data_IF_364252990838
#
_entry.id   IF_364252990838
#
_cell.length_a   1.000
_cell.length_b   1.000
_cell.length_c   1.000
_cell.angle_alpha   90.00
_cell.angle_beta   90.00
_cell.angle_gamma   90.00
#
_symmetry.space_group_name_H-M   'P 1'
#
loop_
_entity.id
_entity.type
_entity.pdbx_description
1 polymer ?
#
# COMPACT_ATOMS: atom_id res chain seq x y z
N UNK A 1 14.31 -26.89 8.90
CA UNK A 1 15.24 -25.79 8.60
C UNK A 1 14.92 -24.74 7.49
N UNK A 2 15.03 -25.12 6.56
CA UNK A 2 15.09 -24.57 5.27
C UNK A 2 13.19 -23.85 5.07
N UNK A 3 12.69 -24.39 5.42
CA UNK A 3 10.36 -24.39 4.79
C UNK A 3 10.36 -22.99 6.34
N UNK A 4 11.40 -23.07 7.57
CA UNK A 4 10.79 -21.86 7.95
C UNK A 4 11.80 -20.55 7.57
N UNK A 5 12.68 -20.90 7.41
CA UNK A 5 13.70 -19.52 6.69
C UNK A 5 13.07 -18.97 5.62
N UNK A 6 12.30 -19.81 4.54
CA UNK A 6 11.74 -19.44 3.71
C UNK A 6 10.26 -18.66 3.98
N UNK A 7 9.40 -19.09 4.90
CA UNK A 7 8.36 -18.37 5.45
C UNK A 7 8.98 -17.51 6.23
N UNK A 8 9.93 -17.05 7.17
CA UNK A 8 10.41 -16.03 7.57
C UNK A 8 10.71 -14.64 6.40
N UNK A 9 11.34 -14.61 5.29
CA UNK A 9 11.44 -14.40 3.99
C UNK A 9 10.03 -14.01 3.40
N UNK A 10 9.86 -14.37 3.40
CA UNK A 10 7.91 -14.12 2.85
C UNK A 10 7.93 -13.37 3.52
N UNK A 11 7.58 -13.49 4.43
CA UNK A 11 6.54 -12.41 5.59
C UNK A 11 7.11 -10.92 5.71
N UNK A 12 8.48 -11.09 5.53
CA UNK A 12 9.19 -10.02 5.56
C UNK A 12 9.27 -9.31 4.13
N UNK A 13 9.28 -10.05 3.33
CA UNK A 13 8.93 -9.51 1.92
C UNK A 13 7.52 -8.78 1.68
N UNK A 14 6.58 -9.44 2.45
CA UNK A 14 4.99 -8.97 2.55
C UNK A 14 4.83 -7.36 3.57
N UNK A 15 6.08 -7.41 4.14
CA UNK A 15 6.62 -6.13 5.46
C UNK A 15 6.80 -5.23 4.08
N UNK A 16 7.92 -5.01 3.21
CA UNK A 16 8.62 -4.73 2.75
C UNK A 16 7.28 -3.89 1.71
N UNK A 17 6.90 -4.90 0.69
CA UNK A 17 5.53 -4.36 -0.17
C UNK A 17 4.51 -3.49 0.76
N UNK A 18 4.68 -3.52 1.69
CA UNK A 18 3.43 -2.86 2.35
C UNK A 18 3.61 -1.53 2.94
N UNK A 19 5.25 -1.50 3.21
CA UNK A 19 5.57 -0.11 3.67
C UNK A 19 5.85 0.84 2.52
N UNK A 20 6.13 0.28 1.25
CA UNK A 20 6.48 0.67 0.33
C UNK A 20 5.49 1.44 -0.25
N UNK A 21 3.92 0.38 -0.42
CA UNK A 21 2.57 0.82 -0.86
C UNK A 21 2.23 2.10 0.19
N UNK A 22 2.47 1.92 1.65
CA UNK A 22 2.44 3.04 2.39
C UNK A 22 3.04 4.66 2.07
N UNK A 23 4.21 3.98 1.30
CA UNK A 23 5.25 5.66 1.15
C UNK A 23 4.57 6.40 -0.11
N UNK A 24 3.83 5.19 -1.21
CA UNK A 24 3.29 5.39 -2.39
C UNK A 24 1.99 7.17 -2.02
N UNK A 25 1.39 6.98 -0.73
CA UNK A 25 0.13 8.22 -0.30
C UNK A 25 0.34 9.13 0.68
N UNK A 26 1.52 8.47 1.28
CA UNK A 26 2.05 9.42 2.98
C UNK A 26 2.24 10.38 3.21
N UNK A 27 3.32 11.01 1.52
CA UNK A 27 3.46 12.14 1.18
C UNK A 27 3.93 12.92 -0.10
N UNK A 28 4.09 14.02 -0.08
CA UNK A 28 4.82 14.31 -1.68
C UNK A 28 5.73 13.18 -2.43
N UNK A 29 5.90 13.14 -3.53
CA UNK A 29 7.08 11.92 -3.78
C UNK A 29 8.62 12.63 -4.24
N UNK A 30 9.48 12.02 -3.79
CA UNK A 30 10.81 12.15 -3.83
C UNK A 30 11.68 11.56 -4.62
N UNK A 31 12.89 11.86 -4.41
CA UNK A 31 14.35 10.93 -5.11
C UNK A 31 13.89 9.87 -4.57
N UNK A 32 13.95 9.31 -3.46
CA UNK A 32 13.87 8.57 -2.10
C UNK A 32 12.32 7.47 -2.88
N UNK A 33 11.68 7.89 -2.52
CA UNK A 33 9.92 7.33 -3.25
C UNK A 33 10.73 6.80 -4.76
N UNK A 34 11.58 7.46 -5.67
CA UNK A 34 11.41 6.75 -7.33
C UNK A 34 12.46 6.27 -7.12
N UNK A 35 13.52 5.63 -6.57
CA UNK A 35 14.52 4.73 -6.17
C UNK A 35 13.97 3.59 -5.67
N UNK A 36 13.04 3.67 -5.03
CA UNK A 36 12.15 2.53 -4.31
C UNK A 36 11.10 2.20 -5.38
N UNK A 37 10.30 2.69 -6.32
CA UNK A 37 9.73 2.63 -7.35
C UNK A 37 10.70 1.63 -8.27
N UNK A 38 11.74 1.87 -8.65
CA UNK A 38 12.44 1.20 -9.36
C UNK A 38 13.28 -0.13 -8.91
N UNK A 39 13.57 -0.12 -7.82
CA UNK A 39 13.92 -1.55 -7.01
C UNK A 39 13.08 -2.45 -6.34
N UNK A 40 12.08 -2.07 -6.23
CA UNK A 40 10.91 -2.79 -5.83
C UNK A 40 10.38 -3.83 -7.18
N UNK A 41 10.29 -2.88 -8.70
CA UNK A 41 9.72 -3.53 -9.76
C UNK A 41 10.09 -5.18 -9.64
N UNK A 42 11.86 -5.30 -9.87
CA UNK A 42 11.94 -7.29 -9.95
C UNK A 42 10.66 -7.73 -8.94
N UNK A 43 10.24 -7.34 -7.55
CA UNK A 43 9.78 -8.10 -6.83
C UNK A 43 8.11 -8.18 -7.02
N UNK A 44 7.84 -6.86 -7.87
CA UNK A 44 6.24 -6.93 -8.18
C UNK A 44 6.53 -7.73 -9.48
N UNK A 45 7.14 -8.09 -10.51
CA UNK A 45 7.06 -9.02 -11.66
C UNK A 45 7.29 -10.38 -10.92
N UNK A 46 7.96 -10.53 -9.99
CA UNK A 46 8.26 -12.15 -9.54
C UNK A 46 6.44 -12.27 -9.11
N UNK A 47 5.59 -11.47 -8.69
CA UNK A 47 4.13 -12.07 -8.47
C UNK A 47 3.30 -11.02 -9.28
N UNK A 48 3.47 -10.77 -10.11
CA UNK A 48 2.66 -10.25 -11.80
C UNK A 48 1.69 -11.26 -12.21
N UNK A 49 0.53 -12.26 -11.28
CA UNK A 49 -0.43 -13.26 -11.41
C UNK A 49 -1.55 -12.55 -12.10
N UNK A 50 -1.71 -11.00 -11.05
CA UNK A 50 -2.80 -10.54 -11.71
C UNK A 50 -3.14 -9.01 -12.45
N UNK A 51 -3.68 -9.04 -13.07
CA UNK A 51 -3.79 -7.96 -14.58
C UNK A 51 -3.78 -6.47 -13.45
N UNK A 52 -3.93 -6.04 -12.32
CA UNK A 52 -3.57 -4.99 -11.36
C UNK A 52 -2.33 -4.94 -11.12
N UNK A 53 -1.26 -5.84 -10.99
CA UNK A 53 -0.24 -5.79 -10.99
C UNK A 53 0.57 -5.12 -11.89
N UNK A 54 0.16 -6.19 -12.99
CA UNK A 54 0.48 -5.90 -14.25
C UNK A 54 0.67 -4.57 -15.00
N UNK A 55 -0.11 -3.92 -14.58
CA UNK A 55 -0.62 -2.68 -15.11
C UNK A 55 0.26 -1.27 -14.33
N UNK A 56 0.20 -1.92 -12.55
CA UNK A 56 0.88 -1.19 -11.79
C UNK A 56 2.70 -1.53 -12.15
N UNK A 57 3.17 -2.76 -12.69
CA UNK A 57 4.29 -2.33 -13.07
C UNK A 57 4.83 -1.84 -14.96
N UNK A 58 3.58 -1.87 -15.41
CA UNK A 58 3.83 -1.51 -16.64
C UNK A 58 4.43 0.39 -16.61
N UNK A 59 2.91 0.63 -15.76
CA UNK A 59 3.22 2.27 -14.73
C UNK A 59 4.28 2.73 -14.92
N UNK A 60 4.63 1.93 -13.64
CA UNK A 60 5.94 1.87 -13.48
C UNK A 60 7.01 2.00 -13.69
N UNK A 61 7.50 1.36 -15.10
CA UNK A 61 8.35 0.72 -16.24
C UNK A 61 8.44 2.18 -16.81
N UNK A 62 6.87 2.46 -17.36
CA UNK A 62 6.72 3.72 -18.02
C UNK A 62 7.24 4.91 -17.63
N UNK A 63 6.63 4.99 -16.13
CA UNK A 63 7.52 6.50 -15.64
C UNK A 63 8.90 6.45 -15.17
N UNK A 64 9.74 4.95 -14.56
CA UNK A 64 10.77 4.93 -14.51
C UNK A 64 11.80 5.87 -16.09
N UNK A 65 11.45 4.63 -17.20
CA UNK A 65 11.78 4.93 -18.44
C UNK A 65 11.71 6.57 -18.99
N UNK A 66 10.80 7.11 -18.51
CA UNK A 66 10.17 8.39 -18.56
C UNK A 66 11.70 9.90 -18.26
N UNK A 67 11.30 9.40 -17.10
CA UNK A 67 12.42 9.91 -15.94
C UNK A 67 13.50 10.01 -16.19
N UNK A 68 14.39 8.96 -16.67
CA UNK A 68 15.66 8.74 -16.99
C UNK A 68 16.16 8.99 -18.16
N UNK A 69 15.05 9.40 -19.31
CA UNK A 69 15.09 10.27 -20.57
C UNK A 69 15.07 11.69 -20.12
N UNK A 70 15.19 12.24 -18.93
CA UNK A 70 15.31 13.77 -18.73
C UNK A 70 16.60 13.97 -18.34
N UNK A 71 16.81 14.86 -18.51
CA UNK A 71 18.10 15.41 -17.79
C UNK A 71 18.15 17.12 -17.29
N UNK A 72 19.10 17.82 -16.41
CA UNK A 72 19.09 19.18 -16.05
C UNK A 72 17.66 20.23 -16.12
N UNK A 73 17.23 21.02 -16.60
CA UNK A 73 16.28 21.53 -16.31
C UNK A 73 14.40 20.42 -16.78
N UNK A 74 14.89 19.77 -18.17
CA UNK A 74 13.85 18.80 -18.70
C UNK A 74 13.15 18.02 -17.09
N UNK A 75 14.48 17.76 -16.56
CA UNK A 75 14.23 16.36 -14.95
C UNK A 75 13.20 17.54 -14.12
N UNK A 76 14.02 18.51 -13.93
CA UNK A 76 13.48 19.42 -13.01
C UNK A 76 11.65 19.65 -13.64
N UNK A 77 11.53 20.37 -14.67
CA UNK A 77 10.10 20.41 -14.78
C UNK A 77 9.03 18.92 -14.85
N UNK A 78 9.55 17.91 -15.25
CA UNK A 78 8.96 16.64 -14.97
C UNK A 78 8.84 16.12 -13.95
N UNK A 79 9.56 16.90 -12.69
CA UNK A 79 9.96 16.24 -11.20
C UNK A 79 8.63 17.49 -10.52
N UNK A 80 8.40 18.17 -10.94
CA UNK A 80 7.53 19.58 -10.93
C UNK A 80 6.31 18.86 -11.20
N UNK A 81 5.71 18.61 -12.43
CA UNK A 81 4.53 17.98 -13.16
C UNK A 81 4.22 17.06 -12.34
N UNK A 82 5.23 16.09 -11.34
CA UNK A 82 4.61 14.79 -10.46
C UNK A 82 3.91 15.85 -8.87
N UNK A 83 4.76 16.41 -8.68
CA UNK A 83 4.43 17.44 -7.19
C UNK A 83 2.89 18.09 -7.68
N UNK A 84 2.43 18.72 -8.79
CA UNK A 84 1.90 19.03 -9.11
C UNK A 84 0.37 18.33 -9.36
N UNK A 85 0.60 16.58 -9.82
CA UNK A 85 -0.14 15.79 -10.05
C UNK A 85 -0.52 15.52 -8.76
N UNK A 86 0.10 14.87 -7.64
CA UNK A 86 -0.16 14.84 -5.99
C UNK A 86 -0.96 15.83 -5.42
N UNK A 87 -0.41 17.61 -5.84
CA UNK A 87 -1.40 18.39 -5.47
C UNK A 87 -2.69 18.38 -5.88
N UNK A 88 -2.79 18.29 -6.91
CA UNK A 88 -4.07 18.60 -7.91
C UNK A 88 -5.08 16.94 -7.44
N UNK A 89 -4.26 15.86 -7.20
CA UNK A 89 -5.18 14.79 -6.85
C UNK A 89 -5.60 14.53 -5.52
N UNK A 90 -4.41 14.73 -4.53
CA UNK A 90 -5.03 14.40 -3.26
C UNK A 90 -4.85 15.97 -2.17
N UNK A 91 -4.59 16.88 -2.76
CA UNK A 91 -4.33 18.70 -1.25
C UNK A 91 -5.52 19.32 -1.64
N UNK A 92 -6.26 19.38 -3.32
CA UNK A 92 -7.13 20.09 -3.37
C UNK A 92 -8.57 19.66 -3.04
N UNK A 93 -9.44 20.86 -3.12
CA UNK A 93 -10.94 20.55 -2.84
C UNK A 93 -11.93 19.68 -3.21
N UNK A 94 -11.74 18.91 -4.51
CA UNK A 94 -12.15 18.28 -5.13
C UNK A 94 -11.59 16.84 -5.27
N UNK A 95 -10.66 16.59 -4.35
CA UNK A 95 -9.63 15.60 -4.07
C UNK A 95 -10.23 14.37 -3.85
N UNK A 96 -9.35 13.53 -4.97
CA UNK A 96 -9.37 11.80 -3.94
C UNK A 96 -9.09 11.85 -3.09
N UNK A 97 -9.82 11.65 -1.76
CA UNK A 97 -9.60 11.22 -0.31
C UNK A 97 -8.67 10.19 -0.25
N UNK A 98 -8.11 10.12 0.78
CA UNK A 98 -6.70 9.37 0.96
C UNK A 98 -7.52 8.30 2.31
N UNK A 99 -8.60 8.79 2.98
CA UNK A 99 -9.23 8.03 4.25
C UNK A 99 -10.66 7.65 4.15
N UNK A 100 -10.39 6.31 4.68
CA UNK A 100 -11.35 5.60 4.08
C UNK A 100 -12.80 5.99 4.68
N UNK A 101 -13.14 6.68 5.68
CA UNK A 101 -14.20 7.46 6.13
C UNK A 101 -14.58 8.07 5.15
N UNK A 102 -14.24 8.72 4.11
CA UNK A 102 -14.78 9.56 3.08
C UNK A 102 -15.46 8.70 2.32
N UNK A 103 -15.25 7.37 1.74
CA UNK A 103 -16.12 6.10 1.24
C UNK A 103 -17.05 5.30 1.72
N UNK A 104 -16.99 5.39 3.21
CA UNK A 104 -17.91 4.61 3.60
C UNK A 104 -19.10 5.24 4.15
N UNK A 105 -20.07 5.38 3.78
CA UNK A 105 -21.41 6.25 3.91
C UNK A 105 -22.39 5.71 4.67
N UNK A 106 -23.39 6.23 6.09
CA UNK A 106 -22.91 7.73 6.40
C UNK A 106 -22.03 7.91 7.50
N UNK A 107 -20.79 8.52 7.66
CA UNK A 107 -20.01 8.59 8.55
C UNK A 107 -19.87 8.11 9.54
N UNK A 108 -19.25 6.79 9.36
CA UNK A 108 -18.94 5.49 10.46
C UNK A 108 -18.03 6.63 11.38
N UNK A 109 -18.65 7.11 12.39
CA UNK A 109 -17.49 8.18 13.53
C UNK A 109 -17.06 7.62 14.23
N UNK A 110 -17.16 6.31 14.41
CA UNK A 110 -16.55 5.18 15.39
C UNK A 110 -15.05 4.52 14.42
N UNK A 111 -15.39 4.57 13.06
CA UNK A 111 -14.63 3.87 12.51
C UNK A 111 -12.74 4.00 12.86
N UNK A 112 -12.33 5.33 13.07
CA UNK A 112 -11.28 6.14 13.72
C UNK A 112 -10.89 5.24 15.10
N UNK A 113 -11.84 4.99 15.79
CA UNK A 113 -11.67 4.59 17.06
C UNK A 113 -11.50 3.30 17.29
N UNK A 114 -12.05 2.66 16.59
CA UNK A 114 -12.00 1.21 16.16
C UNK A 114 -10.80 0.72 15.39
N UNK A 115 -10.22 1.24 14.38
CA UNK A 115 -8.89 1.13 13.88
C UNK A 115 -7.81 1.80 15.25
N UNK A 116 -7.88 2.67 15.81
CA UNK A 116 -7.34 3.19 16.89
C UNK A 116 -6.71 2.02 17.83
N UNK A 117 -8.36 1.67 18.68
CA UNK A 117 -8.28 0.45 19.19
C UNK A 117 -7.80 -0.98 18.95
N UNK A 118 -7.81 -1.32 17.56
CA UNK A 118 -7.44 -2.02 16.95
C UNK A 118 -5.82 -2.53 16.68
N UNK A 119 -5.30 -1.26 16.32
CA UNK A 119 -3.98 -0.88 16.30
C UNK A 119 -3.13 -0.96 17.79
N UNK A 120 -3.55 -0.26 18.66
CA UNK A 120 -2.97 -0.71 20.05
C UNK A 120 -3.24 -1.66 20.18
N UNK A 121 -4.39 -2.73 19.99
CA UNK A 121 -4.16 -4.12 20.65
C UNK A 121 -2.74 -4.71 19.97
N UNK A 122 -2.40 -4.63 18.99
CA UNK A 122 -1.26 -5.10 18.42
C UNK A 122 0.22 -4.79 18.72
N UNK A 123 0.08 -3.20 19.56
CA UNK A 123 1.09 -2.60 20.24
C UNK A 123 1.92 -1.74 18.67
N UNK A 124 0.68 -1.56 17.88
CA UNK A 124 0.64 -0.66 16.58
C UNK A 124 0.30 1.10 17.37
N UNK A 125 1.27 1.71 17.92
CA UNK A 125 1.28 3.37 17.72
C UNK A 125 1.23 4.11 16.80
N UNK A 126 0.46 5.24 16.97
CA UNK A 126 0.42 6.11 16.23
C UNK A 126 0.52 7.40 17.03
N UNK A 127 1.27 8.48 16.33
CA UNK A 127 1.28 9.44 16.93
C UNK A 127 0.19 10.35 16.69
N UNK A 128 -0.63 10.62 16.15
CA UNK A 128 -2.22 11.26 15.81
C UNK A 128 -3.19 10.20 15.57
N UNK A 129 -4.25 9.94 16.14
CA UNK A 129 -5.48 9.47 16.13
C UNK A 129 -6.05 9.74 14.90
N UNK A 130 -6.28 11.21 14.80
CA UNK A 130 -6.57 11.74 13.62
C UNK A 130 -6.26 10.76 12.28
N UNK A 131 -5.55 9.99 11.61
CA UNK A 131 -5.35 9.41 10.49
C UNK A 131 -5.16 8.01 10.68
N UNK A 132 -6.06 7.16 11.62
CA UNK A 132 -6.28 6.00 11.49
C UNK A 132 -6.53 5.49 10.29
N UNK A 133 -7.41 6.10 9.75
CA UNK A 133 -8.32 5.49 8.58
C UNK A 133 -7.56 5.98 7.44
N UNK A 134 -6.30 6.72 7.08
CA UNK A 134 -5.76 6.78 6.39
C UNK A 134 -5.24 5.81 5.56
N UNK A 135 -5.08 5.54 4.24
CA UNK A 135 -4.41 4.32 3.43
C UNK A 135 -3.08 4.36 3.55
N UNK A 136 -2.39 4.57 3.94
CA UNK A 136 -0.90 4.69 4.20
C UNK A 136 -0.81 4.36 5.60
N UNK A 137 -1.61 4.59 6.88
CA UNK A 137 -1.33 3.73 8.00
C UNK A 137 -1.93 2.39 8.34
N UNK A 138 -3.35 2.28 7.14
CA UNK A 138 -3.67 1.28 7.12
C UNK A 138 -2.40 0.02 6.63
N UNK A 139 -2.06 0.51 5.41
CA UNK A 139 -1.16 -0.40 4.78
C UNK A 139 0.29 -0.66 6.07
N UNK A 140 0.73 0.57 6.08
CA UNK A 140 1.88 0.64 7.64
C UNK A 140 1.29 -0.64 8.88
N UNK A 141 0.34 -0.60 8.87
CA UNK A 141 0.09 -1.78 9.85
C UNK A 141 -0.25 -3.07 9.85
N UNK A 142 -0.62 -3.34 8.44
CA UNK A 142 -0.55 -4.24 7.47
C UNK A 142 1.38 -5.16 7.40
N UNK A 143 2.06 -3.89 7.11
CA UNK A 143 3.55 -4.12 7.35
C UNK A 143 4.03 -4.61 8.54
N UNK A 144 3.67 -3.76 9.02
CA UNK A 144 3.82 -4.10 10.85
C UNK A 144 3.59 -5.68 11.15
N UNK A 145 1.97 -6.23 11.07
CA UNK A 145 1.47 -7.30 11.18
C UNK A 145 2.62 -8.43 10.36
N UNK A 146 2.80 -8.04 9.34
CA UNK A 146 3.76 -9.26 8.67
C UNK A 146 4.90 -9.19 9.26
N UNK A 147 5.94 -8.34 9.82
CA UNK A 147 6.93 -8.61 10.66
C UNK A 147 6.97 -8.97 11.32
N UNK A 148 5.50 -8.89 12.45
CA UNK A 148 5.94 -9.80 13.99
C UNK A 148 5.02 -11.48 13.69
N UNK A 149 4.28 -11.49 12.40
CA UNK A 149 4.61 -12.66 11.80
C UNK A 149 5.78 -13.71 11.87
N UNK A 150 6.59 -12.96 11.24
CA UNK A 150 7.62 -13.49 10.86
C UNK A 150 8.99 -13.65 12.07
N UNK A 151 8.54 -12.95 12.76
CA UNK A 151 9.01 -12.88 14.45
C UNK A 151 8.32 -14.06 15.32
N UNK A 152 7.10 -14.44 15.01
CA UNK A 152 6.73 -15.06 15.74
C UNK A 152 7.21 -16.67 14.83
N UNK A 153 7.10 -16.90 13.78
CA UNK A 153 7.40 -18.14 12.98
C UNK A 153 9.24 -18.33 13.27
N UNK A 154 9.37 -17.63 13.69
CA UNK A 154 10.98 -17.52 14.39
C UNK A 154 11.32 -17.90 15.16
N UNK A 155 10.18 -17.71 16.29
CA UNK A 155 10.08 -17.85 17.68
C UNK A 155 9.42 -19.68 17.83
N UNK A 156 9.12 -20.30 16.30
CA UNK A 156 8.34 -21.26 16.57
C UNK A 156 6.39 -21.46 17.13
N UNK A 157 6.09 -20.40 17.53
CA UNK A 157 4.91 -19.65 17.80
C UNK A 157 3.66 -19.86 17.02
N UNK A 158 3.33 -21.46 17.01
CA UNK A 158 2.71 -21.32 15.83
C UNK A 158 0.64 -20.99 15.90
N UNK A 159 0.45 -20.35 17.40
CA UNK A 159 -0.90 -20.38 17.72
C UNK A 159 -1.06 -18.78 17.53
N UNK A 160 0.05 -18.30 17.47
CA UNK A 160 0.43 -16.49 17.55
C UNK A 160 0.29 -16.34 15.89
N UNK A 161 1.03 -16.96 15.48
CA UNK A 161 1.50 -17.31 13.73
C UNK A 161 0.11 -17.13 12.72
N UNK A 162 -0.96 -18.41 13.53
CA UNK A 162 -1.94 -18.55 13.18
C UNK A 162 -3.00 -17.58 13.27
N UNK A 163 -2.92 -16.97 14.06
CA UNK A 163 -3.64 -15.91 14.98
C UNK A 163 -3.74 -14.46 14.37
N UNK A 164 -2.36 -14.48 13.99
CA UNK A 164 -2.09 -13.16 13.05
C UNK A 164 -2.15 -12.91 11.60
N UNK A 165 -2.22 -14.19 11.15
CA UNK A 165 -2.69 -14.42 9.88
C UNK A 165 -4.17 -14.35 9.54
N UNK A 166 -5.14 -14.74 10.69
CA UNK A 166 -6.64 -14.11 10.59
C UNK A 166 -6.76 -12.81 10.68
N UNK A 167 -6.11 -12.09 11.15
CA UNK A 167 -6.16 -10.62 11.88
C UNK A 167 -5.97 -9.78 10.55
N UNK A 168 -4.63 -10.14 9.81
CA UNK A 168 -4.53 -9.79 8.80
C UNK A 168 -5.40 -9.81 7.69
N UNK A 169 -5.99 -11.42 7.43
CA UNK A 169 -6.71 -11.76 6.51
C UNK A 169 -8.29 -10.67 6.63
N UNK A 170 -9.17 -10.34 8.24
CA UNK A 170 -9.78 -10.18 8.09
C UNK A 170 -9.50 -8.30 7.90
N UNK A 171 -8.21 -7.99 8.52
CA UNK A 171 -7.80 -6.37 8.27
C UNK A 171 -8.19 -6.04 6.95
N UNK A 172 -8.00 -6.95 6.05
CA UNK A 172 -8.10 -6.76 4.39
C UNK A 172 -9.34 -6.68 4.16
N UNK A 173 -10.68 -7.89 4.59
CA UNK A 173 -11.67 -8.06 4.51
C UNK A 173 -12.48 -6.56 4.86
N UNK A 174 -12.31 -6.14 5.86
CA UNK A 174 -13.45 -5.76 6.77
C UNK A 174 -13.13 -4.47 6.10
N UNK A 175 -11.60 -3.57 6.42
CA UNK A 175 -10.97 -2.45 6.28
C UNK A 175 -10.82 -1.86 4.59
N UNK A 176 -9.91 -2.64 4.35
CA UNK A 176 -9.47 -2.14 2.34
C UNK A 176 -10.30 -2.20 1.51
N UNK A 177 -11.10 -3.68 1.70
CA UNK A 177 -12.11 -3.87 0.66
C UNK A 177 -13.45 -2.88 0.56
N UNK A 178 -13.44 -2.43 1.71
CA UNK A 178 -14.67 -1.63 2.07
C UNK A 178 -14.78 -0.50 1.02
N UNK A 179 -13.62 0.37 0.62
CA UNK A 179 -13.48 1.27 -0.07
C UNK A 179 -12.22 1.33 -1.44
N UNK A 180 -11.40 0.26 -1.11
CA UNK A 180 -10.08 0.26 -2.48
C UNK A 180 -10.39 -0.01 -4.07
N UNK A 181 -11.34 -0.17 -3.88
CA UNK A 181 -11.87 -0.28 -5.58
C UNK A 181 -12.56 0.61 -5.82
N UNK A 182 -13.09 1.53 -4.66
CA UNK A 182 -13.68 3.22 -4.91
C UNK A 182 -12.32 4.14 -5.48
N UNK A 183 -11.38 3.82 -4.72
CA UNK A 183 -10.44 4.45 -4.52
C UNK A 183 -9.53 4.54 -5.76
N UNK A 184 -9.58 3.42 -6.27
CA UNK A 184 -8.98 3.08 -7.75
C UNK A 184 -9.84 3.75 -8.50
N UNK A 185 -11.03 3.36 -8.68
CA UNK A 185 -11.98 3.54 -9.66
C UNK A 185 -11.85 5.26 -9.94
N UNK A 186 -11.82 6.45 -9.23
CA UNK A 186 -11.55 7.49 -8.66
C UNK A 186 -10.49 7.76 -9.25
N UNK A 187 -9.56 6.91 -8.94
CA UNK A 187 -7.71 7.77 -9.85
C UNK A 187 -7.85 7.02 -11.31
N UNK A 188 -8.83 6.45 -11.65
CA UNK A 188 -8.76 5.71 -13.21
C UNK A 188 -9.38 6.71 -14.20
N UNK A 189 -10.39 7.67 -13.21
CA UNK A 189 -11.08 8.30 -14.09
C UNK A 189 -10.24 9.88 -14.25
N UNK A 190 -9.43 9.65 -13.71
CA UNK A 190 -8.24 11.17 -14.21
C UNK A 190 -7.67 11.22 -15.38
N UNK A 191 -7.37 11.95 -16.15
CA UNK A 191 -6.58 12.30 -17.92
C UNK A 191 -5.49 11.75 -17.48
N UNK A 192 -4.72 11.67 -18.65
CA UNK A 192 -3.43 10.99 -19.04
C UNK A 192 -2.29 11.37 -18.23
N UNK A 193 -2.44 12.94 -17.31
CA UNK A 193 -1.55 13.48 -16.68
C UNK A 193 -1.31 12.71 -15.60
N UNK A 194 -1.94 11.70 -14.68
CA UNK A 194 -1.29 11.18 -13.78
C UNK A 194 -1.07 9.94 -13.37
N UNK A 195 -0.09 9.35 -14.32
CA UNK A 195 0.61 8.03 -14.40
C UNK A 195 0.58 7.32 -13.43
N UNK A 196 1.70 8.36 -12.90
CA UNK A 196 1.72 7.99 -11.35
C UNK A 196 1.35 7.56 -10.72
N UNK A 197 0.03 7.82 -10.56
CA UNK A 197 -0.99 7.39 -9.49
C UNK A 197 -1.90 6.93 -9.71
N UNK A 198 -2.05 6.26 -10.70
CA UNK A 198 -2.59 5.28 -11.90
C UNK A 198 -2.17 4.06 -11.16
N UNK A 199 -0.92 3.97 -11.71
CA UNK A 199 0.03 2.84 -11.43
C UNK A 199 0.41 2.29 -10.10
N UNK A 200 0.43 3.33 -9.17
CA UNK A 200 0.63 3.23 -7.70
C UNK A 200 -1.27 2.27 -7.42
N UNK A 201 -2.18 3.56 -7.50
CA UNK A 201 -3.40 2.56 -7.04
C UNK A 201 -3.91 1.38 -7.67
N UNK A 202 -3.27 0.87 -8.97
CA UNK A 202 -3.32 -0.31 -9.67
C UNK A 202 -2.27 -1.55 -8.89
N UNK A 203 -1.13 -0.81 -8.42
CA UNK A 203 -0.53 -1.22 -7.77
C UNK A 203 -0.88 -2.29 -6.59
N UNK A 204 -1.11 -0.88 -5.70
CA UNK A 204 -1.92 -1.46 -4.58
C UNK A 204 -3.42 -2.06 -4.42
N UNK A 205 -4.33 -1.95 -5.43
CA UNK A 205 -5.69 -2.52 -5.16
C UNK A 205 -4.94 -4.37 -5.64
N UNK A 206 -3.85 -4.54 -7.16
CA UNK A 206 -3.47 -5.57 -7.21
C UNK A 206 -2.89 -6.45 -5.94
N UNK A 207 -1.60 -5.57 -5.23
CA UNK A 207 -1.54 -6.52 -3.94
C UNK A 207 -2.58 -6.63 -3.10
N UNK A 208 -3.20 -5.89 -2.90
CA UNK A 208 -4.49 -6.24 -1.32
C UNK A 208 -5.30 -7.43 -2.04
N UNK A 209 -5.14 -7.26 -3.36
CA UNK A 209 -6.11 -8.80 -3.75
C UNK A 209 -5.45 -10.67 -3.43
N UNK A 210 -4.27 -9.70 -3.97
CA UNK A 210 -2.68 -11.07 -4.37
C UNK A 210 -2.81 -11.81 -2.63
N UNK A 211 -2.26 -10.58 -1.38
CA UNK A 211 -2.21 -11.05 -0.30
C UNK A 211 -3.39 -11.57 0.61
N UNK A 212 -4.52 -11.04 0.23
CA UNK A 212 -5.79 -11.46 0.23
C UNK A 212 -6.12 -13.34 0.15
N UNK A 213 -6.01 -13.39 -1.33
CA UNK A 213 -5.81 -15.02 -1.73
C UNK A 213 -4.63 -15.69 -0.87
N UNK A 214 -3.67 -15.13 -0.73
CA UNK A 214 -2.48 -15.57 -0.02
C UNK A 214 -3.15 -16.10 1.06
N UNK A 215 -3.41 -15.13 2.47
CA UNK A 215 -3.88 -14.91 3.58
C UNK A 215 -5.34 -16.07 3.51
N UNK A 216 -5.58 -16.21 2.67
CA UNK A 216 -7.08 -17.23 3.03
C UNK A 216 -6.78 -18.25 2.65
N UNK A 217 -5.77 -19.21 2.03
CA UNK A 217 -4.56 -20.27 1.90
C UNK A 217 -4.07 -21.04 2.88
N UNK A 218 -3.50 -19.88 3.94
CA UNK A 218 -2.77 -20.44 4.66
C UNK A 218 -3.19 -19.99 6.27
N UNK A 219 -4.28 -18.86 6.69
CA UNK A 219 -5.19 -18.74 7.80
C UNK A 219 -6.07 -20.00 7.68
#
# INVERSE_FOLDING_TARGET
METNNSLIELHEGRKHIYYFLARLFIDIPDDNMYEQITSMLPAFNLIADNNMIKEGCIGFEHFNKKRENTSGEDRILFDNDILNDYSILFCQKDKINLYQSDYTAPYNKTLKDELAYLYKQYGYELEDNNYTDHISYQLSFMGYLAGITAININKANHEMTAHLLDVQKEFLNTYMFSYINTFFSSIAKIPESALLYYACAAMLLGYVEYDYKFLSKNS
#
